data_IF_361244914064
#
_entry.id   IF_361244914064
#
_cell.length_a   1.000
_cell.length_b   1.000
_cell.length_c   1.000
_cell.angle_alpha   90.00
_cell.angle_beta   90.00
_cell.angle_gamma   90.00
#
_symmetry.space_group_name_H-M   'P 1'
#
loop_
_entity.id
_entity.type
_entity.pdbx_description
1 polymer ?
#
# COMPACT_ATOMS: atom_id res chain seq x y z
N UNK A 1 -9.40 2.43 -27.38
CA UNK A 1 -9.68 2.33 -28.78
C UNK A 1 -8.16 0.83 -28.88
N UNK A 2 -6.95 1.06 -28.68
CA UNK A 2 -6.25 -0.36 -28.96
C UNK A 2 -6.31 -1.55 -28.65
N UNK A 3 -7.28 -1.25 -26.60
CA UNK A 3 -7.45 -2.47 -26.28
C UNK A 3 -8.42 -3.42 -26.45
N UNK A 4 -9.17 -3.20 -27.21
CA UNK A 4 -10.27 -3.92 -28.14
C UNK A 4 -9.68 -4.60 -29.35
N UNK A 5 -8.86 -3.98 -30.01
CA UNK A 5 -7.68 -5.33 -30.97
C UNK A 5 -6.52 -5.72 -30.64
N UNK A 6 -6.43 -5.79 -29.37
CA UNK A 6 -5.40 -6.37 -28.82
C UNK A 6 -6.08 -7.36 -28.17
N UNK A 7 -7.18 -7.79 -27.48
CA UNK A 7 -8.52 -8.79 -27.26
C UNK A 7 -8.88 -9.48 -28.30
N UNK A 8 -8.98 -9.12 -29.49
CA UNK A 8 -8.73 -10.15 -30.58
C UNK A 8 -7.32 -11.25 -31.26
N UNK A 9 -6.34 -10.81 -30.79
CA UNK A 9 -5.47 -11.59 -30.63
C UNK A 9 -5.74 -12.63 -29.71
N UNK A 10 -4.92 -13.90 -30.17
CA UNK A 10 -5.13 -15.05 -29.37
C UNK A 10 -4.41 -14.88 -28.38
N UNK A 11 -4.64 -15.11 -26.76
CA UNK A 11 -3.57 -14.82 -25.83
C UNK A 11 -2.36 -15.53 -25.98
N UNK A 12 -2.47 -16.90 -26.85
CA UNK A 12 -0.48 -17.42 -26.58
C UNK A 12 0.15 -17.50 -27.24
N UNK A 13 -0.23 -16.47 -28.36
CA UNK A 13 0.34 -15.81 -29.37
C UNK A 13 1.05 -14.84 -29.25
N UNK A 14 0.04 -13.93 -28.50
CA UNK A 14 0.98 -12.43 -28.07
C UNK A 14 1.80 -13.32 -26.32
N UNK A 15 1.51 -14.05 -25.87
CA UNK A 15 2.67 -14.57 -25.02
C UNK A 15 3.51 -15.53 -25.94
N UNK A 16 3.74 -16.03 -26.33
CA UNK A 16 4.52 -17.01 -28.11
C UNK A 16 5.56 -15.76 -28.42
N UNK A 17 5.08 -14.43 -28.40
CA UNK A 17 5.86 -13.43 -29.23
C UNK A 17 6.72 -12.56 -27.72
N UNK A 18 5.91 -12.58 -27.06
CA UNK A 18 6.13 -11.53 -25.65
C UNK A 18 7.63 -12.88 -25.08
N UNK A 19 7.85 -13.96 -25.31
CA UNK A 19 9.05 -15.25 -24.84
C UNK A 19 9.97 -14.86 -26.01
N UNK A 20 10.09 -14.38 -27.14
CA UNK A 20 10.70 -15.11 -28.18
C UNK A 20 11.04 -13.37 -28.74
N UNK A 21 10.73 -12.83 -28.06
CA UNK A 21 11.45 -11.18 -28.56
C UNK A 21 12.79 -10.84 -27.96
N UNK A 22 13.83 -10.32 -28.53
CA UNK A 22 14.91 -10.58 -28.65
C UNK A 22 15.24 -9.13 -27.42
N UNK A 23 14.41 -7.94 -27.46
CA UNK A 23 14.73 -6.83 -27.33
C UNK A 23 13.95 -6.51 -25.84
N UNK A 24 14.57 -7.14 -25.02
CA UNK A 24 14.00 -7.15 -23.73
C UNK A 24 13.89 -5.30 -22.92
N UNK A 25 14.95 -4.78 -23.47
CA UNK A 25 14.46 -3.05 -22.75
C UNK A 25 13.56 -2.53 -23.19
N UNK A 26 13.15 -2.33 -24.65
CA UNK A 26 11.85 -2.27 -25.23
C UNK A 26 10.55 -2.39 -24.62
N UNK A 27 10.48 -3.90 -24.45
CA UNK A 27 9.85 -4.75 -23.97
C UNK A 27 9.08 -4.14 -22.63
N UNK A 28 10.44 -3.80 -21.81
CA UNK A 28 10.04 -3.70 -20.15
C UNK A 28 9.43 -2.36 -20.16
N UNK A 29 10.22 -1.34 -21.16
CA UNK A 29 9.63 -0.15 -21.44
C UNK A 29 8.35 0.35 -21.79
N UNK A 30 7.61 -0.90 -22.83
CA UNK A 30 6.61 -0.87 -23.39
C UNK A 30 5.72 -0.84 -22.73
N UNK A 31 6.05 -2.23 -21.92
CA UNK A 31 5.06 -2.88 -20.32
C UNK A 31 5.14 -1.66 -19.50
N UNK A 32 5.78 -0.99 -19.01
CA UNK A 32 5.77 0.30 -17.65
C UNK A 32 4.65 0.78 -18.38
N UNK A 33 4.71 1.42 -19.54
CA UNK A 33 4.39 2.65 -20.35
C UNK A 33 2.91 2.41 -20.40
N UNK A 34 2.35 0.83 -20.50
CA UNK A 34 1.08 0.48 -21.23
C UNK A 34 0.42 0.29 -19.56
N UNK A 35 0.77 -0.01 -18.31
CA UNK A 35 0.17 -0.77 -17.35
C UNK A 35 -0.09 0.33 -16.62
N UNK A 36 -1.25 0.16 -15.77
CA UNK A 36 -1.91 0.99 -14.89
C UNK A 36 -1.06 1.38 -13.36
N UNK A 37 -0.95 2.55 -13.08
CA UNK A 37 -0.55 3.09 -12.16
C UNK A 37 -1.63 3.02 -11.03
N UNK A 38 -0.65 2.66 -9.81
CA UNK A 38 -1.27 2.71 -8.42
C UNK A 38 -0.90 3.70 -7.65
N UNK A 39 -1.76 3.70 -6.58
CA UNK A 39 -1.04 4.90 -5.33
C UNK A 39 -0.81 3.44 -4.09
N UNK A 40 0.34 3.80 -3.69
CA UNK A 40 0.09 2.46 -2.78
C UNK A 40 -0.03 3.18 -1.26
N UNK A 41 -0.92 2.82 0.23
CA UNK A 41 -1.32 2.96 1.06
C UNK A 41 -0.66 2.43 1.84
N UNK A 42 -0.08 2.72 3.27
CA UNK A 42 0.55 1.38 4.64
C UNK A 42 -0.19 2.43 5.45
N UNK A 43 -0.86 0.94 6.15
CA UNK A 43 -1.74 1.66 7.50
C UNK A 43 -1.23 0.38 8.71
N UNK A 44 -1.50 0.63 9.71
CA UNK A 44 -0.81 -0.08 10.75
C UNK A 44 -2.14 0.03 11.57
N UNK A 45 -2.22 -1.38 11.89
CA UNK A 45 -3.18 -1.60 13.04
C UNK A 45 -2.34 -2.19 14.43
N UNK A 46 -1.87 -0.81 15.36
CA UNK A 46 -1.43 -1.19 16.44
C UNK A 46 -2.21 -1.89 17.66
N UNK A 47 -1.88 -2.56 17.97
CA UNK A 47 -2.54 -3.74 19.24
C UNK A 47 -1.36 -3.51 20.31
N UNK A 48 -1.81 -3.00 21.91
CA UNK A 48 -1.26 -3.39 22.83
C UNK A 48 -1.63 -4.58 23.62
N UNK A 49 -1.15 -5.23 24.54
CA UNK A 49 -0.77 -6.15 25.86
C UNK A 49 -2.03 -6.39 25.91
N UNK A 50 -3.36 -5.05 26.17
CA UNK A 50 -4.46 -5.08 26.81
C UNK A 50 -5.71 -5.75 25.38
N UNK A 51 -5.34 -5.65 24.43
CA UNK A 51 -6.22 -5.36 22.74
C UNK A 51 -6.56 -3.90 22.45
N UNK A 52 -6.13 -2.83 22.61
CA UNK A 52 -6.56 -1.86 22.21
C UNK A 52 -6.23 -1.57 20.99
N UNK A 53 -6.47 -0.80 20.20
CA UNK A 53 -6.38 -0.48 19.12
C UNK A 53 -6.15 1.35 19.03
N UNK A 54 -4.74 1.80 18.21
CA UNK A 54 -4.25 2.92 18.14
C UNK A 54 -5.26 3.54 17.27
N UNK A 55 -5.72 4.82 17.82
CA UNK A 55 -6.41 5.61 16.68
C UNK A 55 -6.04 7.37 16.97
N UNK A 56 -5.51 7.85 15.41
CA UNK A 56 -4.95 8.76 16.16
C UNK A 56 -6.60 9.95 15.24
N UNK A 57 -6.69 11.43 16.03
CA UNK A 57 -7.70 12.08 16.01
C UNK A 57 -7.16 13.17 14.70
N UNK A 58 -7.31 13.24 13.84
CA UNK A 58 -7.22 14.21 12.24
C UNK A 58 -7.91 15.80 12.48
N UNK A 59 -7.07 16.62 13.10
CA UNK A 59 -8.23 17.90 13.69
C UNK A 59 -9.01 17.76 12.15
N UNK A 60 -8.09 18.31 11.14
CA UNK A 60 -8.50 18.37 9.38
C UNK A 60 -9.41 17.58 8.49
N UNK A 61 -9.56 16.54 8.95
CA UNK A 61 -10.34 15.37 8.54
C UNK A 61 -11.98 15.66 8.52
N UNK A 62 -12.98 15.45 7.75
CA UNK A 62 -14.55 15.32 8.42
C UNK A 62 -14.77 13.88 9.04
N UNK A 63 -13.73 12.86 8.70
CA UNK A 63 -14.15 11.93 9.98
C UNK A 63 -12.66 11.83 10.57
N UNK A 64 -12.65 12.30 11.78
CA UNK A 64 -11.31 12.64 12.75
C UNK A 64 -10.61 11.59 13.28
N UNK A 65 -11.60 10.10 13.11
CA UNK A 65 -10.78 9.19 13.78
C UNK A 65 -10.18 8.02 12.61
N UNK A 66 -8.76 7.81 12.77
CA UNK A 66 -8.08 6.79 11.30
C UNK A 66 -6.84 6.32 12.24
N UNK A 67 -6.95 5.10 11.76
CA UNK A 67 -5.43 4.06 11.84
C UNK A 67 -4.17 4.91 11.69
N UNK A 68 -3.45 5.18 11.85
CA UNK A 68 -1.72 5.39 11.68
C UNK A 68 -1.79 5.44 10.15
N UNK A 69 -1.18 5.66 9.14
CA UNK A 69 -0.64 5.36 8.11
C UNK A 69 -0.87 6.51 7.20
N UNK A 70 -0.15 6.31 5.72
CA UNK A 70 -0.21 7.62 4.66
C UNK A 70 0.62 6.75 3.76
N UNK A 71 1.16 7.80 2.41
CA UNK A 71 1.53 7.20 1.03
C UNK A 71 2.69 6.40 0.89
N UNK A 72 2.89 5.75 0.34
CA UNK A 72 3.94 5.24 0.37
C UNK A 72 4.92 5.60 -0.68
N UNK A 73 6.41 6.10 -1.11
CA UNK A 73 6.67 6.14 -1.52
C UNK A 73 7.60 5.53 -2.21
N UNK A 74 8.73 5.62 -3.08
CA UNK A 74 9.55 4.38 -3.59
C UNK A 74 10.79 3.62 -2.82
N UNK A 75 9.83 3.32 -1.80
CA UNK A 75 10.20 2.64 -0.70
C UNK A 75 9.68 1.18 -0.21
N UNK A 76 10.14 0.31 0.72
CA UNK A 76 10.14 -0.65 0.98
C UNK A 76 8.26 -0.13 2.03
N UNK A 77 7.18 -1.49 1.76
CA UNK A 77 6.16 -0.80 2.40
C UNK A 77 6.26 -0.70 4.44
N UNK A 78 7.01 -1.58 4.61
CA UNK A 78 7.61 -1.46 6.26
C UNK A 78 8.13 -0.45 6.70
N UNK A 79 9.08 -0.19 5.42
CA UNK A 79 9.54 1.47 5.60
C UNK A 79 9.06 2.72 5.57
N UNK A 80 7.79 2.95 4.46
CA UNK A 80 7.22 3.48 4.79
C UNK A 80 6.32 3.81 5.77
N UNK A 81 5.81 2.24 6.71
CA UNK A 81 4.42 2.49 7.51
C UNK A 81 5.45 3.10 8.91
N UNK A 82 6.95 2.69 9.18
CA UNK A 82 7.60 3.52 10.13
C UNK A 82 7.63 4.63 10.13
N UNK A 83 8.51 5.15 9.19
CA UNK A 83 8.30 6.85 8.40
C UNK A 83 6.83 7.35 9.06
N UNK A 84 6.01 7.08 8.14
CA UNK A 84 4.50 7.60 8.93
C UNK A 84 4.05 7.70 10.21
N UNK A 85 4.33 6.82 11.01
CA UNK A 85 4.17 6.55 12.25
C UNK A 85 4.56 7.41 13.03
N UNK A 86 5.86 7.15 13.13
CA UNK A 86 6.64 7.68 13.05
C UNK A 86 6.66 9.95 13.22
N UNK A 87 5.87 10.18 12.10
CA UNK A 87 5.99 11.62 11.72
C UNK A 87 4.99 12.14 12.45
N UNK A 88 3.25 10.84 12.59
CA UNK A 88 2.48 11.15 12.95
C UNK A 88 2.35 11.09 14.82
N UNK A 89 3.34 10.55 15.35
CA UNK A 89 2.84 10.03 17.00
C UNK A 89 4.42 10.23 17.35
N UNK A 90 5.81 10.25 16.57
CA UNK A 90 6.81 10.04 17.77
C UNK A 90 7.23 8.86 17.72
N UNK A 91 6.15 7.56 17.20
CA UNK A 91 6.65 6.52 17.80
C UNK A 91 7.43 5.20 17.15
N UNK A 92 8.15 4.40 17.80
CA UNK A 92 8.72 3.41 17.07
C UNK A 92 7.86 2.25 17.29
N UNK A 93 7.81 1.35 16.02
CA UNK A 93 7.02 0.41 16.24
C UNK A 93 7.50 -0.55 15.25
N UNK A 94 7.03 -1.90 16.49
CA UNK A 94 7.34 -2.80 15.58
C UNK A 94 6.12 -3.86 14.46
N UNK A 95 6.32 -4.01 13.52
CA UNK A 95 5.91 -4.64 12.46
C UNK A 95 5.82 -5.71 12.12
N UNK A 96 4.89 -6.76 12.93
CA UNK A 96 4.33 -8.11 12.60
C UNK A 96 4.49 -9.02 11.40
N UNK A 97 3.42 -8.11 10.53
CA UNK A 97 2.66 -8.81 9.56
C UNK A 97 1.73 -8.08 8.53
N UNK A 98 1.76 -8.78 7.37
CA UNK A 98 0.51 -8.23 6.38
C UNK A 98 -0.56 -8.92 7.05
N UNK A 99 -1.63 -7.69 6.92
CA UNK A 99 -3.08 -8.40 7.48
C UNK A 99 -3.85 -8.70 6.42
N UNK A 100 -3.94 -7.46 5.35
CA UNK A 100 -4.83 -7.40 4.00
C UNK A 100 -4.00 -6.47 3.09
N UNK A 101 -4.48 -6.91 2.15
CA UNK A 101 -3.97 -5.68 0.68
C UNK A 101 -5.48 -5.99 0.17
N UNK A 102 -5.67 -4.28 -0.21
CA UNK A 102 -7.23 -4.23 -0.81
C UNK A 102 -6.92 -3.28 -1.76
N UNK A 103 -7.61 -3.43 -2.92
CA UNK A 103 -7.59 -2.19 -3.71
C UNK A 103 -8.71 -1.16 -3.67
N UNK A 104 -8.62 0.36 -3.56
CA UNK A 104 -9.22 1.07 -3.29
C UNK A 104 -9.47 1.80 -4.47
N UNK A 105 -11.28 2.25 -4.97
CA UNK A 105 -11.54 3.12 -5.96
C UNK A 105 -11.42 4.66 -5.81
N UNK A 106 -11.10 5.62 -6.73
CA UNK A 106 -11.02 7.33 -6.04
C UNK A 106 -10.23 7.36 -5.24
N UNK A 107 -8.90 7.69 -5.56
CA UNK A 107 -8.01 7.30 -6.67
C UNK A 107 -7.58 5.92 -6.90
N UNK A 108 -7.38 5.26 -7.87
CA UNK A 108 -6.51 3.55 -7.72
C UNK A 108 -5.84 4.04 -7.16
N UNK A 109 -6.01 3.02 -5.54
CA UNK A 109 -4.73 2.61 -4.66
C UNK A 109 -5.30 1.15 -4.08
N UNK A 110 -3.99 0.73 -3.93
CA UNK A 110 -3.75 -0.50 -2.93
C UNK A 110 -3.40 -0.07 -1.56
N UNK A 111 -4.24 -0.46 -0.92
CA UNK A 111 -3.93 -0.44 0.69
C UNK A 111 -3.49 -1.22 1.03
N UNK A 112 -2.26 -1.16 1.99
CA UNK A 112 -1.47 -2.46 2.77
C UNK A 112 -1.48 -2.86 4.08
N UNK A 113 -2.01 -3.04 5.05
CA UNK A 113 -2.60 -2.88 6.05
C UNK A 113 -1.91 -3.79 6.83
N UNK A 114 -1.32 -3.70 7.92
CA UNK A 114 -0.44 -4.23 8.43
C UNK A 114 -0.60 -4.46 10.09
N UNK A 115 -0.44 -5.37 10.86
CA UNK A 115 -0.52 -5.99 12.30
C UNK A 115 1.23 -5.52 12.61
N UNK A 116 0.45 -4.44 13.81
CA UNK A 116 2.08 -3.87 14.37
C UNK A 116 1.85 -4.17 16.02
N UNK A 117 2.61 -4.34 16.65
CA UNK A 117 2.37 -4.71 18.03
C UNK A 117 3.22 -3.25 18.58
N UNK A 118 2.83 -2.42 20.06
CA UNK A 118 3.24 -2.06 20.50
C UNK A 118 3.40 -2.30 22.22
N UNK A 119 4.48 -1.99 23.02
CA UNK A 119 4.58 -2.51 24.26
C UNK A 119 3.96 -1.45 25.42
N UNK A 120 4.50 -0.02 25.24
CA UNK A 120 4.41 0.27 25.86
C UNK A 120 2.73 1.41 26.04
N UNK A 121 2.40 1.19 27.71
CA UNK A 121 0.52 1.15 27.99
C UNK A 121 0.33 2.66 27.33
N UNK A 122 1.12 3.70 27.71
CA UNK A 122 1.10 4.97 27.96
C UNK A 122 0.88 6.09 26.94
N UNK A 123 -0.15 5.42 25.73
CA UNK A 123 -0.29 6.10 24.38
C UNK A 123 -1.49 5.45 24.32
N UNK A 124 -2.37 4.57 25.02
CA UNK A 124 -3.69 4.26 24.85
C UNK A 124 -4.24 5.10 25.60
N UNK A 125 -4.63 6.52 26.17
CA UNK A 125 -4.76 7.22 26.73
C UNK A 125 -6.38 7.51 26.09
N UNK A 126 -7.32 6.99 26.73
CA UNK A 126 -9.26 7.09 26.50
C UNK A 126 -9.11 8.88 26.54
N UNK A 127 -9.58 9.48 25.05
CA UNK A 127 -9.71 10.97 25.73
C UNK A 127 -11.13 11.22 26.41
#
# INVERSE_FOLDING_TARGET
>A
MLVKLINKIPRDWLIFMYKHTPFTRLKNALVYRAQHKFLIAVLGIFTNDAGEVLLLKHVYRKQPWGIPGGWMELEQPETALRREVREETGLEVEITSLAQAQFGQLPNRVDLIFKCHHTRKSLFRSC
#
